data_IF_151316607373
#
_entry.id   IF_151316607373
#
_cell.length_a   1.000
_cell.length_b   1.000
_cell.length_c   1.000
_cell.angle_alpha   90.00
_cell.angle_beta   90.00
_cell.angle_gamma   90.00
#
_symmetry.space_group_name_H-M   'P 1'
#
loop_
_entity.id
_entity.type
_entity.pdbx_description
1 polymer ?
#
# COMPACT_ATOMS: atom_id res chain seq x y z
N UNK A 1 -47.34 -67.62 60.66
CA UNK A 1 -46.95 -66.32 60.52
C UNK A 1 -47.40 -65.80 59.21
N UNK A 2 -48.43 -64.56 59.75
CA UNK A 2 -48.87 -63.26 58.42
C UNK A 2 -48.29 -62.15 58.46
N UNK A 3 -47.83 -62.18 57.35
CA UNK A 3 -47.05 -60.67 57.24
C UNK A 3 -48.20 -59.72 57.05
N UNK A 4 -48.12 -58.80 56.94
CA UNK A 4 -48.96 -57.48 56.73
C UNK A 4 -48.95 -57.10 54.95
N UNK A 5 -49.80 -56.20 55.00
CA UNK A 5 -49.86 -55.84 53.31
C UNK A 5 -48.59 -55.33 52.78
N UNK A 6 -47.88 -54.40 53.22
CA UNK A 6 -47.26 -53.85 53.22
C UNK A 6 -46.27 -54.25 52.77
N UNK A 7 -45.61 -55.27 54.49
CA UNK A 7 -44.73 -56.53 53.82
C UNK A 7 -44.44 -57.19 52.94
N UNK A 8 -45.38 -57.64 52.72
CA UNK A 8 -45.69 -58.86 51.68
C UNK A 8 -45.24 -58.48 50.10
N UNK A 9 -45.71 -56.79 49.73
CA UNK A 9 -45.64 -55.92 48.75
C UNK A 9 -43.97 -55.90 48.76
N UNK A 10 -43.18 -55.70 49.49
CA UNK A 10 -41.78 -55.61 49.97
C UNK A 10 -41.30 -56.65 49.84
N UNK A 11 -41.66 -57.62 50.13
CA UNK A 11 -41.00 -59.07 49.78
C UNK A 11 -40.98 -59.54 48.52
N UNK A 12 -42.44 -59.26 47.80
CA UNK A 12 -42.60 -59.15 46.50
C UNK A 12 -42.04 -58.31 45.18
N UNK A 13 -41.65 -57.29 45.62
CA UNK A 13 -40.36 -56.46 45.01
C UNK A 13 -39.41 -56.55 45.41
N UNK A 14 -38.68 -57.43 46.20
CA UNK A 14 -37.38 -58.00 46.28
C UNK A 14 -36.32 -57.19 47.04
N UNK A 15 -37.24 -56.16 47.83
CA UNK A 15 -36.19 -55.55 48.82
C UNK A 15 -36.25 -56.07 50.15
N UNK A 16 -36.45 -56.90 50.25
CA UNK A 16 -36.34 -57.98 51.55
C UNK A 16 -36.39 -59.40 50.77
N UNK A 17 -34.60 -59.90 50.67
CA UNK A 17 -34.42 -61.08 49.99
C UNK A 17 -34.23 -62.44 50.74
N UNK A 18 -33.44 -61.53 51.70
CA UNK A 18 -32.59 -62.46 52.19
C UNK A 18 -32.79 -62.69 54.14
N UNK A 19 -32.59 -63.93 54.45
CA UNK A 19 -32.72 -64.16 55.86
C UNK A 19 -31.49 -63.74 56.74
N UNK A 20 -31.51 -63.22 57.59
CA UNK A 20 -30.42 -63.27 58.67
C UNK A 20 -30.63 -63.32 60.35
N UNK A 21 -29.95 -64.59 60.29
CA UNK A 21 -29.94 -65.23 61.88
C UNK A 21 -28.96 -64.37 62.89
N UNK A 22 -29.20 -64.67 63.98
CA UNK A 22 -27.92 -64.36 65.21
C UNK A 22 -28.30 -65.75 65.58
N UNK A 23 -26.59 -65.98 66.04
CA UNK A 23 -26.52 -67.81 66.55
C UNK A 23 -25.46 -66.98 67.71
N UNK A 24 -25.29 -68.14 68.97
CA UNK A 24 -24.36 -68.15 70.06
C UNK A 24 -23.52 -69.50 69.43
N UNK A 25 -22.01 -68.93 69.85
CA UNK A 25 -20.91 -69.70 69.63
C UNK A 25 -20.36 -70.56 70.82
N UNK A 26 -20.05 -71.36 70.69
CA UNK A 26 -19.08 -71.95 72.18
C UNK A 26 -17.92 -71.54 71.67
N UNK A 27 -17.08 -71.70 73.00
CA UNK A 27 -15.12 -71.27 72.19
C UNK A 27 -14.25 -72.32 71.67
N UNK A 28 -15.34 -73.05 71.08
CA UNK A 28 -14.10 -73.64 69.38
C UNK A 28 -14.90 -73.19 68.51
N UNK A 29 -16.54 -72.36 68.44
CA UNK A 29 -16.75 -71.93 67.46
C UNK A 29 -17.88 -72.44 66.57
N UNK A 30 -18.43 -73.37 67.40
CA UNK A 30 -19.71 -74.45 66.99
C UNK A 30 -20.77 -73.42 67.13
N UNK A 31 -22.03 -73.63 66.59
CA UNK A 31 -23.03 -73.09 66.51
C UNK A 31 -23.53 -73.66 67.43
N UNK A 32 -24.49 -73.21 68.63
CA UNK A 32 -24.77 -73.64 69.86
C UNK A 32 -26.51 -73.40 69.84
N UNK A 33 -27.06 -72.49 69.75
CA UNK A 33 -28.49 -71.87 69.92
C UNK A 33 -28.81 -71.04 68.64
N UNK A 34 -30.10 -70.71 68.18
CA UNK A 34 -30.55 -69.65 67.16
C UNK A 34 -31.54 -68.31 67.72
N UNK A 35 -31.52 -67.02 68.13
CA UNK A 35 -31.90 -66.68 69.38
C UNK A 35 -33.39 -66.12 68.04
N UNK A 36 -33.06 -65.24 67.03
CA UNK A 36 -33.88 -64.66 66.03
C UNK A 36 -33.62 -64.33 65.01
N UNK A 37 -34.55 -64.40 63.77
CA UNK A 37 -33.76 -64.03 62.30
C UNK A 37 -34.64 -63.04 61.57
N UNK A 38 -34.12 -62.22 61.15
CA UNK A 38 -34.44 -61.35 60.46
C UNK A 38 -34.56 -61.24 58.65
N UNK A 39 -36.16 -60.36 58.08
CA UNK A 39 -35.53 -60.61 56.65
C UNK A 39 -34.50 -59.41 56.25
N UNK A 40 -33.83 -59.54 55.35
CA UNK A 40 -32.53 -58.56 55.51
C UNK A 40 -32.56 -58.02 53.50
N UNK A 41 -31.82 -56.98 53.33
CA UNK A 41 -31.78 -56.68 52.11
C UNK A 41 -29.67 -57.25 51.72
N UNK A 42 -29.25 -57.14 53.05
CA UNK A 42 -27.54 -57.35 53.04
C UNK A 42 -27.62 -57.97 54.19
N UNK A 43 -27.52 -59.61 54.24
CA UNK A 43 -27.29 -60.93 55.39
C UNK A 43 -26.06 -60.47 55.53
N UNK A 44 -25.33 -60.98 57.18
CA UNK A 44 -24.72 -61.35 57.62
C UNK A 44 -24.19 -62.37 58.00
N UNK A 45 -24.39 -63.29 56.84
CA UNK A 45 -24.43 -64.85 57.19
C UNK A 45 -22.78 -64.85 56.43
N UNK A 46 -22.39 -65.72 56.55
CA UNK A 46 -20.49 -66.21 56.19
C UNK A 46 -21.21 -67.09 55.34
N UNK A 47 -20.97 -67.11 53.45
CA UNK A 47 -21.12 -67.82 52.96
C UNK A 47 -22.62 -67.59 51.79
N UNK A 48 -22.62 -66.18 52.01
CA UNK A 48 -24.10 -65.59 51.23
C UNK A 48 -23.28 -64.79 50.26
N UNK A 49 -21.71 -64.30 50.19
CA UNK A 49 -21.57 -63.44 49.43
C UNK A 49 -21.22 -63.96 47.84
N UNK A 50 -21.79 -64.85 47.32
CA UNK A 50 -21.93 -65.18 45.81
C UNK A 50 -23.22 -64.55 45.46
N UNK A 51 -24.46 -64.36 46.46
CA UNK A 51 -25.62 -64.28 46.12
C UNK A 51 -25.34 -62.42 46.44
N UNK A 52 -25.07 -62.05 47.69
CA UNK A 52 -24.52 -60.40 47.27
C UNK A 52 -23.54 -59.90 46.17
N UNK A 53 -22.76 -60.85 45.79
CA UNK A 53 -21.73 -60.77 44.50
C UNK A 53 -22.99 -60.65 42.80
N UNK A 54 -23.69 -61.93 42.93
CA UNK A 54 -24.83 -61.66 41.71
C UNK A 54 -25.73 -60.54 41.83
N UNK A 55 -26.42 -59.94 43.28
CA UNK A 55 -27.21 -58.43 43.36
C UNK A 55 -26.26 -57.25 42.75
N UNK A 56 -25.08 -57.35 43.18
CA UNK A 56 -24.03 -56.29 42.80
C UNK A 56 -24.03 -56.06 41.51
N UNK A 57 -23.74 -57.23 40.55
CA UNK A 57 -23.60 -57.06 39.38
C UNK A 57 -25.30 -56.63 38.74
N UNK A 58 -26.11 -57.34 39.16
CA UNK A 58 -27.71 -56.73 38.44
C UNK A 58 -27.73 -55.32 38.76
N UNK A 59 -26.78 -54.89 39.99
CA UNK A 59 -27.04 -53.32 40.04
C UNK A 59 -26.07 -52.62 39.12
N UNK A 60 -24.89 -53.22 38.81
CA UNK A 60 -23.77 -52.78 37.98
C UNK A 60 -24.74 -52.71 36.21
N UNK A 61 -25.20 -53.79 35.83
CA UNK A 61 -25.44 -53.99 35.04
C UNK A 61 -26.79 -52.82 34.46
N UNK A 62 -27.71 -52.52 35.70
CA UNK A 62 -28.43 -51.58 35.16
C UNK A 62 -28.13 -50.10 35.46
N UNK A 63 -26.47 -49.80 35.07
CA UNK A 63 -25.84 -49.09 35.51
C UNK A 63 -25.40 -48.26 34.02
N UNK A 64 -25.36 -49.13 33.06
CA UNK A 64 -24.32 -49.37 31.96
C UNK A 64 -25.06 -48.45 30.33
N UNK A 65 -26.24 -47.63 30.49
CA UNK A 65 -27.05 -46.79 30.00
C UNK A 65 -26.33 -44.80 30.37
N UNK A 66 -24.90 -44.82 30.85
CA UNK A 66 -24.44 -43.59 30.96
C UNK A 66 -23.26 -43.21 30.39
N UNK A 67 -23.72 -42.73 29.27
CA UNK A 67 -22.51 -42.43 28.27
C UNK A 67 -20.95 -42.02 29.15
N UNK A 68 -20.12 -43.21 28.99
CA UNK A 68 -18.62 -42.28 30.33
C UNK A 68 -18.20 -41.75 28.36
N UNK A 69 -17.50 -40.30 29.31
CA UNK A 69 -17.21 -39.68 28.33
C UNK A 69 -15.54 -39.67 28.05
N UNK A 70 -15.02 -39.45 26.76
CA UNK A 70 -13.61 -39.72 26.83
C UNK A 70 -13.06 -38.49 27.63
N UNK A 71 -13.15 -38.45 28.66
CA UNK A 71 -12.24 -37.16 29.39
C UNK A 71 -11.03 -37.06 28.49
N UNK A 72 -9.95 -38.14 27.28
CA UNK A 72 -8.93 -37.44 26.86
C UNK A 72 -9.07 -36.58 25.64
N UNK A 73 -10.12 -36.90 25.37
CA UNK A 73 -10.79 -35.79 24.26
C UNK A 73 -11.49 -34.96 24.72
N UNK A 74 -11.82 -34.77 25.42
CA UNK A 74 -12.30 -33.12 26.35
C UNK A 74 -11.02 -32.33 26.50
N UNK A 75 -10.00 -33.07 26.79
CA UNK A 75 -8.59 -32.47 27.88
C UNK A 75 -8.00 -31.83 26.64
N UNK A 76 -7.52 -32.82 25.45
CA UNK A 76 -7.51 -32.06 23.75
C UNK A 76 -7.67 -30.91 23.11
N UNK A 77 -9.56 -31.14 23.38
CA UNK A 77 -9.78 -29.88 22.92
C UNK A 77 -9.89 -28.63 23.68
N UNK A 78 -9.98 -29.15 24.93
CA UNK A 78 -9.70 -27.67 25.73
C UNK A 78 -8.34 -27.19 25.66
N UNK A 79 -7.40 -27.60 25.29
CA UNK A 79 -6.12 -27.32 25.00
C UNK A 79 -6.10 -26.88 23.89
N UNK A 80 -6.77 -27.24 22.54
CA UNK A 80 -7.03 -26.59 21.23
C UNK A 80 -7.67 -25.53 21.15
N UNK A 81 -8.58 -25.45 22.08
CA UNK A 81 -9.31 -23.84 22.28
C UNK A 81 -9.26 -23.25 23.15
N UNK A 82 -7.56 -23.42 24.00
CA UNK A 82 -7.12 -22.43 24.91
C UNK A 82 -8.25 -22.44 26.28
N UNK A 83 -9.47 -23.46 26.43
CA UNK A 83 -9.99 -22.78 27.25
C UNK A 83 -9.96 -23.74 28.75
N UNK A 84 -9.09 -23.84 29.64
CA UNK A 84 -8.89 -25.12 30.46
C UNK A 84 -10.42 -24.97 31.50
N UNK A 85 -10.87 -26.38 31.94
CA UNK A 85 -11.98 -26.44 32.46
C UNK A 85 -12.92 -26.23 31.79
N UNK A 86 -13.60 -26.38 30.32
CA UNK A 86 -14.38 -26.07 29.59
C UNK A 86 -15.35 -27.51 29.89
N UNK A 87 -16.52 -27.60 29.58
CA UNK A 87 -17.73 -28.21 29.83
C UNK A 87 -17.62 -28.60 28.43
N UNK A 88 -18.41 -29.97 27.95
CA UNK A 88 -18.74 -30.37 26.79
C UNK A 88 -19.80 -29.55 26.24
N UNK A 89 -20.33 -28.90 26.64
CA UNK A 89 -21.47 -28.28 26.17
C UNK A 89 -21.00 -26.54 25.79
N UNK A 90 -20.23 -26.36 26.47
CA UNK A 90 -18.91 -25.06 26.35
C UNK A 90 -17.88 -25.50 25.09
N UNK A 91 -17.34 -26.74 24.76
CA UNK A 91 -16.60 -26.67 23.56
C UNK A 91 -17.11 -27.14 22.74
N UNK A 92 -18.60 -27.96 22.35
CA UNK A 92 -19.04 -27.96 21.49
C UNK A 92 -20.04 -26.58 21.26
N UNK A 93 -20.64 -25.83 21.62
CA UNK A 93 -20.64 -24.99 21.06
C UNK A 93 -19.61 -23.77 20.44
N UNK A 94 -18.34 -24.42 20.99
CA UNK A 94 -17.04 -23.64 20.08
C UNK A 94 -16.38 -23.81 18.79
N UNK A 95 -17.10 -25.46 18.91
CA UNK A 95 -17.03 -26.01 17.43
C UNK A 95 -18.25 -25.68 16.46
N UNK A 96 -18.95 -25.80 17.12
CA UNK A 96 -19.97 -25.60 16.11
C UNK A 96 -20.25 -23.65 15.52
N UNK A 97 -19.80 -22.49 16.36
CA UNK A 97 -19.14 -21.58 16.29
C UNK A 97 -17.88 -21.28 15.26
N UNK A 98 -17.02 -22.32 15.53
CA UNK A 98 -15.82 -22.44 14.72
C UNK A 98 -16.21 -23.16 13.04
N UNK A 99 -17.34 -23.81 13.10
CA UNK A 99 -17.95 -24.54 11.83
C UNK A 99 -18.61 -23.37 10.89
N UNK A 100 -19.22 -22.54 11.76
CA UNK A 100 -19.95 -21.29 11.16
C UNK A 100 -19.19 -20.09 10.90
N UNK A 101 -17.74 -20.15 11.40
CA UNK A 101 -16.93 -18.82 10.84
C UNK A 101 -16.14 -19.19 9.89
N UNK A 102 -15.49 -20.64 9.75
CA UNK A 102 -15.23 -20.97 8.60
C UNK A 102 -15.88 -20.24 7.28
N UNK A 103 -16.94 -20.36 7.08
CA UNK A 103 -17.61 -20.11 6.14
C UNK A 103 -17.51 -21.34 4.69
N UNK A 104 -17.32 -20.51 3.76
CA UNK A 104 -16.48 -21.14 2.35
C UNK A 104 -15.24 -21.65 2.23
N UNK A 105 -14.20 -21.51 3.59
CA UNK A 105 -13.45 -21.88 3.29
C UNK A 105 -12.74 -23.18 3.23
N UNK A 106 -12.39 -23.98 2.20
CA UNK A 106 -12.01 -25.29 2.30
C UNK A 106 -10.51 -25.48 2.77
N UNK A 107 -10.13 -24.80 3.60
CA UNK A 107 -8.55 -25.01 4.28
C UNK A 107 -9.42 -25.86 5.59
N UNK A 108 -9.02 -26.96 5.32
CA UNK A 108 -8.77 -28.19 6.61
C UNK A 108 -8.25 -27.55 8.16
N UNK A 109 -8.84 -27.80 9.18
CA UNK A 109 -8.46 -26.93 10.61
C UNK A 109 -7.03 -27.85 10.80
N UNK A 110 -7.18 -28.62 10.33
CA UNK A 110 -5.18 -28.93 11.09
C UNK A 110 -4.34 -28.01 9.77
N UNK A 111 -4.83 -27.55 8.93
CA UNK A 111 -3.85 -26.97 8.08
C UNK A 111 -3.99 -25.32 8.60
N UNK A 112 -4.69 -24.61 9.25
CA UNK A 112 -4.81 -23.58 9.42
C UNK A 112 -3.53 -22.64 9.64
N UNK A 113 -2.89 -23.47 10.30
CA UNK A 113 -1.83 -22.40 11.32
C UNK A 113 -0.64 -22.67 9.97
N UNK A 114 -0.62 -23.80 8.99
CA UNK A 114 0.07 -23.88 8.01
C UNK A 114 0.04 -22.57 6.94
N UNK A 115 -1.39 -22.58 6.57
CA UNK A 115 -1.91 -21.61 5.61
C UNK A 115 -1.72 -19.83 6.03
N UNK A 116 -1.49 -19.74 7.81
CA UNK A 116 -1.66 -18.67 8.36
C UNK A 116 -0.28 -18.05 8.22
N UNK A 117 0.63 -18.68 8.55
CA UNK A 117 2.37 -18.78 8.07
C UNK A 117 2.47 -18.37 7.04
N UNK A 118 2.20 -19.14 5.82
CA UNK A 118 2.40 -18.94 3.80
C UNK A 118 1.74 -17.43 4.02
N UNK A 119 0.55 -17.28 4.56
CA UNK A 119 -0.13 -15.57 3.98
C UNK A 119 0.97 -14.75 5.36
N UNK A 120 1.40 -14.96 6.23
CA UNK A 120 2.29 -13.89 6.93
C UNK A 120 3.94 -13.84 6.25
N UNK A 121 4.17 -15.02 5.66
CA UNK A 121 5.59 -14.68 4.75
C UNK A 121 4.91 -13.98 3.01
N UNK A 122 3.85 -14.35 2.86
CA UNK A 122 3.20 -13.21 1.67
C UNK A 122 3.10 -12.21 2.01
N UNK A 123 2.66 -11.44 3.35
CA UNK A 123 2.76 -10.01 3.55
C UNK A 123 3.80 -9.44 3.94
N UNK A 124 4.52 -9.94 4.19
CA UNK A 124 6.25 -9.73 4.44
C UNK A 124 7.15 -9.55 3.38
N UNK A 125 6.78 -10.27 2.27
CA UNK A 125 7.37 -10.28 0.84
C UNK A 125 6.50 -9.18 0.00
N UNK A 126 5.45 -8.96 0.10
CA UNK A 126 4.60 -7.90 0.01
C UNK A 126 4.56 -6.55 0.24
N UNK A 127 5.10 -6.54 1.76
CA UNK A 127 5.30 -5.33 2.57
C UNK A 127 7.08 -5.13 1.95
N UNK A 128 8.24 -5.79 1.70
CA UNK A 128 9.27 -5.49 1.44
C UNK A 128 9.50 -5.26 -0.12
N UNK A 129 8.51 -5.45 -1.04
CA UNK A 129 8.23 -5.20 -2.19
C UNK A 129 7.94 -3.84 -2.21
N UNK A 130 6.66 -3.25 -1.34
CA UNK A 130 6.29 -1.49 -1.31
C UNK A 130 7.40 -0.70 -0.62
N UNK A 131 8.29 -1.57 0.27
CA UNK A 131 9.21 -0.75 0.96
C UNK A 131 10.38 -0.26 0.08
N UNK A 132 10.48 -1.38 -0.79
CA UNK A 132 11.43 -0.97 -1.79
C UNK A 132 11.33 -0.85 -3.37
N UNK A 133 10.23 0.04 -3.38
CA UNK A 133 9.69 0.65 -4.87
C UNK A 133 11.23 1.52 -6.05
N UNK A 134 11.01 0.56 -7.37
CA UNK A 134 11.63 0.61 -8.04
C UNK A 134 12.28 2.26 -8.45
N UNK A 135 13.39 2.19 -8.15
CA UNK A 135 13.29 3.72 -8.73
C UNK A 135 13.25 4.26 -9.84
N UNK A 136 13.73 3.13 -10.84
CA UNK A 136 13.23 3.62 -12.36
C UNK A 136 11.98 3.55 -12.94
N UNK A 137 10.99 2.76 -11.89
CA UNK A 137 9.16 2.83 -12.32
C UNK A 137 8.74 3.45 -11.45
N UNK A 138 9.42 4.38 -10.81
CA UNK A 138 8.38 4.65 -9.35
C UNK A 138 9.01 5.85 -8.82
N UNK A 139 9.17 6.56 -9.53
CA UNK A 139 9.50 8.53 -8.82
C UNK A 139 8.67 9.36 -8.17
N UNK A 140 8.88 9.69 -6.79
CA UNK A 140 8.17 10.77 -6.17
C UNK A 140 7.44 11.80 -6.80
N UNK A 141 6.19 12.25 -6.70
CA UNK A 141 5.91 12.60 -7.32
C UNK A 141 5.59 14.08 -7.07
N UNK A 142 6.67 14.91 -6.38
CA UNK A 142 7.13 15.69 -5.73
C UNK A 142 8.77 16.51 -6.68
N UNK A 143 9.44 15.33 -6.74
CA UNK A 143 10.26 14.75 -8.11
C UNK A 143 9.85 15.67 -9.31
N UNK A 144 8.65 14.56 -9.47
CA UNK A 144 8.24 14.71 -11.44
C UNK A 144 7.76 16.45 -11.43
N UNK A 145 7.01 17.14 -10.22
CA UNK A 145 6.35 18.15 -9.97
C UNK A 145 8.10 19.02 -9.87
N UNK A 146 8.50 19.00 -9.70
CA UNK A 146 9.65 19.75 -9.54
C UNK A 146 10.51 20.07 -11.25
N UNK A 147 10.89 18.93 -11.46
CA UNK A 147 11.64 18.86 -12.65
C UNK A 147 10.82 19.30 -13.57
N UNK A 148 9.14 19.29 -13.41
CA UNK A 148 8.14 20.01 -14.65
C UNK A 148 8.10 21.69 -14.45
N UNK A 149 8.53 21.80 -12.81
CA UNK A 149 8.70 23.32 -12.92
C UNK A 149 9.62 23.93 -13.53
N UNK A 150 10.78 23.28 -13.32
CA UNK A 150 12.26 23.96 -14.06
C UNK A 150 12.33 23.67 -14.97
N UNK A 151 11.74 22.44 -16.02
CA UNK A 151 12.02 22.74 -17.03
C UNK A 151 10.76 23.84 -17.91
N UNK A 152 9.50 23.80 -17.51
CA UNK A 152 8.58 25.40 -17.81
C UNK A 152 9.70 26.37 -17.69
N UNK A 153 9.96 26.36 -16.58
CA UNK A 153 10.91 27.77 -16.26
C UNK A 153 12.23 28.34 -17.07
N UNK A 154 12.82 26.78 -17.24
CA UNK A 154 13.82 26.66 -18.73
C UNK A 154 13.22 26.95 -19.88
N UNK A 155 11.85 26.49 -19.91
CA UNK A 155 11.50 26.89 -21.77
C UNK A 155 11.25 28.36 -21.31
N UNK A 156 10.17 28.98 -20.41
CA UNK A 156 10.18 30.51 -20.49
C UNK A 156 11.48 31.31 -20.76
N UNK A 157 12.97 30.65 -20.26
CA UNK A 157 14.04 31.65 -19.95
C UNK A 157 14.55 31.91 -21.68
N UNK A 158 14.39 30.25 -22.35
CA UNK A 158 14.77 30.27 -23.81
C UNK A 158 13.85 31.25 -24.56
N UNK A 159 12.41 31.58 -24.60
CA UNK A 159 11.55 32.04 -24.80
C UNK A 159 12.10 33.59 -24.96
N UNK A 160 12.25 33.74 -23.92
CA UNK A 160 12.74 35.25 -23.27
C UNK A 160 14.07 35.34 -24.19
N UNK A 161 14.76 34.53 -24.11
CA UNK A 161 16.42 35.38 -24.87
C UNK A 161 16.47 34.72 -26.41
N UNK A 162 15.41 34.14 -26.91
CA UNK A 162 15.34 34.23 -28.30
C UNK A 162 14.62 35.78 -28.90
N UNK A 163 13.65 35.83 -27.98
CA UNK A 163 12.73 37.38 -28.09
C UNK A 163 13.83 38.26 -27.93
N UNK A 164 14.62 38.59 -26.69
CA UNK A 164 15.30 39.91 -26.76
C UNK A 164 16.12 39.87 -27.79
N UNK A 165 17.07 38.61 -28.21
CA UNK A 165 17.96 38.40 -29.44
C UNK A 165 17.02 39.16 -30.38
N UNK A 166 15.91 38.68 -30.88
CA UNK A 166 15.28 38.99 -32.11
C UNK A 166 15.17 40.56 -31.78
N UNK A 167 14.08 40.53 -31.01
CA UNK A 167 14.27 42.65 -30.84
C UNK A 167 15.52 43.31 -31.14
N UNK A 168 16.82 42.47 -30.35
CA UNK A 168 17.61 44.16 -30.51
C UNK A 168 18.68 43.20 -32.37
N UNK A 169 18.47 42.23 -32.95
CA UNK A 169 18.54 42.24 -34.65
C UNK A 169 17.36 42.97 -34.88
N UNK A 170 16.26 43.05 -34.78
CA UNK A 170 15.27 44.00 -35.33
C UNK A 170 15.27 45.56 -35.21
N UNK A 171 15.95 45.89 -33.72
CA UNK A 171 16.65 47.10 -34.27
C UNK A 171 17.63 47.67 -34.87
N UNK A 172 18.66 46.99 -34.59
CA UNK A 172 19.62 46.89 -35.73
C UNK A 172 19.50 47.29 -37.00
N UNK A 173 18.74 46.20 -37.66
CA UNK A 173 18.47 45.99 -38.57
C UNK A 173 17.24 47.20 -39.43
N UNK A 174 17.21 48.42 -38.38
CA UNK A 174 15.95 49.12 -38.81
C UNK A 174 14.68 49.11 -39.17
N UNK A 175 14.13 47.88 -38.62
CA UNK A 175 12.33 46.96 -39.11
C UNK A 175 12.15 46.94 -37.43
N UNK A 176 12.22 47.71 -36.68
CA UNK A 176 11.69 48.08 -35.03
C UNK A 176 12.02 49.58 -35.07
N UNK A 177 11.26 50.29 -34.64
CA UNK A 177 11.76 51.58 -33.92
C UNK A 177 12.02 52.04 -32.90
N UNK A 178 12.99 52.46 -32.37
CA UNK A 178 13.42 52.20 -30.73
C UNK A 178 11.98 52.52 -29.91
N UNK A 179 11.14 53.64 -29.89
CA UNK A 179 9.70 53.51 -29.56
C UNK A 179 8.99 52.33 -29.10
N UNK A 180 8.81 51.62 -29.94
CA UNK A 180 8.06 50.54 -30.11
C UNK A 180 8.90 49.00 -29.35
N UNK A 181 10.12 49.46 -28.79
CA UNK A 181 10.56 48.27 -28.12
C UNK A 181 9.78 47.59 -26.57
N UNK A 182 9.22 48.38 -26.26
CA UNK A 182 8.78 47.92 -24.84
C UNK A 182 6.71 47.57 -25.90
N UNK A 183 6.21 47.82 -26.75
CA UNK A 183 5.56 47.30 -27.18
C UNK A 183 5.82 45.43 -27.99
N UNK A 184 6.66 45.52 -28.33
CA UNK A 184 7.36 44.21 -28.74
C UNK A 184 8.25 43.13 -28.00
N UNK A 185 7.97 44.23 -26.73
CA UNK A 185 8.67 43.00 -25.32
C UNK A 185 7.04 42.88 -24.74
N UNK A 186 5.84 43.14 -25.14
CA UNK A 186 4.83 42.75 -24.58
C UNK A 186 4.04 41.47 -25.40
N UNK A 187 4.80 41.23 -26.60
CA UNK A 187 3.89 40.48 -27.72
C UNK A 187 4.83 39.11 -27.22
N UNK A 188 4.19 38.07 -28.26
CA UNK A 188 4.53 36.70 -27.77
C UNK A 188 5.55 36.87 -29.15
N UNK A 189 6.51 35.17 -29.19
CA UNK A 189 8.17 34.88 -30.35
C UNK A 189 6.81 34.95 -31.51
N UNK A 190 5.65 34.30 -31.41
CA UNK A 190 5.41 33.95 -33.14
C UNK A 190 4.76 35.33 -33.57
N UNK A 191 3.80 35.84 -32.71
CA UNK A 191 3.13 37.25 -33.19
C UNK A 191 4.36 38.50 -33.96
N UNK A 192 5.39 38.37 -33.01
CA UNK A 192 7.01 39.58 -32.90
C UNK A 192 7.34 39.12 -34.10
N UNK A 193 7.87 37.33 -34.37
CA UNK A 193 8.49 37.21 -35.75
C UNK A 193 7.58 37.33 -37.05
N UNK A 194 6.43 37.37 -36.81
CA UNK A 194 5.39 37.48 -37.93
C UNK A 194 5.39 39.00 -38.60
N UNK A 195 5.28 39.83 -37.66
CA UNK A 195 5.68 41.15 -37.63
C UNK A 195 6.85 42.12 -38.44
N UNK A 196 7.81 41.25 -37.81
CA UNK A 196 9.16 41.14 -38.36
C UNK A 196 9.21 40.92 -39.71
N UNK A 197 8.53 40.37 -40.00
CA UNK A 197 8.70 39.49 -41.49
C UNK A 197 7.84 39.93 -42.44
N UNK A 198 7.36 41.21 -42.03
CA UNK A 198 6.19 42.16 -43.13
C UNK A 198 6.62 43.79 -42.51
N UNK A 199 7.48 44.13 -41.59
CA UNK A 199 7.83 44.94 -41.34
C UNK A 199 8.99 45.62 -42.55
N UNK A 200 8.47 46.75 -42.87
CA UNK A 200 9.92 47.37 -43.93
C UNK A 200 10.91 47.85 -43.11
N UNK A 201 12.05 47.90 -43.53
CA UNK A 201 13.43 48.27 -42.99
C UNK A 201 12.80 49.47 -43.19
N UNK A 202 13.38 50.85 -41.90
CA UNK A 202 14.00 52.07 -42.44
C UNK A 202 15.27 52.71 -42.41
N UNK A 203 15.72 52.70 -43.61
CA UNK A 203 17.44 53.21 -43.61
C UNK A 203 17.67 54.20 -43.15
N UNK A 204 17.29 55.40 -42.20
CA UNK A 204 17.51 55.62 -41.75
C UNK A 204 17.70 55.74 -40.04
N UNK A 205 16.93 54.36 -39.84
CA UNK A 205 17.30 53.34 -38.20
C UNK A 205 18.28 52.38 -38.64
N UNK A 206 18.71 51.90 -39.67
CA UNK A 206 19.99 51.07 -39.45
C UNK A 206 21.54 51.87 -39.45
N UNK A 207 21.68 52.69 -38.73
CA UNK A 207 22.44 53.38 -38.82
C UNK A 207 23.58 53.22 -40.25
N UNK A 208 22.95 53.49 -40.82
CA UNK A 208 24.05 53.65 -42.31
C UNK A 208 23.47 55.47 -42.61
N UNK A 209 24.77 55.78 -42.73
CA UNK A 209 24.29 57.08 -43.55
C UNK A 209 23.15 57.60 -44.31
N UNK A 210 22.51 58.19 -44.19
CA UNK A 210 21.33 58.64 -45.07
C UNK A 210 22.23 58.75 -46.38
N UNK A 211 23.65 59.84 -46.50
CA UNK A 211 23.94 59.79 -47.31
C UNK A 211 25.51 59.19 -48.06
N UNK A 212 25.08 58.64 -49.11
CA UNK A 212 26.11 57.99 -49.60
C UNK A 212 27.52 58.54 -49.91
N UNK A 213 27.80 60.06 -49.97
CA UNK A 213 28.79 60.49 -50.02
C UNK A 213 28.74 61.72 -49.01
N UNK A 214 29.70 62.22 -48.46
CA UNK A 214 30.19 63.27 -47.73
C UNK A 214 30.00 64.42 -48.18
N UNK A 215 29.28 65.20 -48.02
CA UNK A 215 28.79 66.74 -48.44
C UNK A 215 29.98 67.71 -48.56
N UNK A 216 31.00 67.30 -47.66
CA UNK A 216 32.70 68.05 -48.10
C UNK A 216 33.34 66.74 -48.57
N UNK A 217 33.14 66.13 -49.54
CA UNK A 217 34.24 65.49 -50.48
C UNK A 217 34.21 66.15 -51.49
N UNK A 218 35.50 66.80 -51.22
CA UNK A 218 36.22 67.54 -52.23
C UNK A 218 35.86 67.00 -53.55
N UNK A 219 34.62 67.33 -54.20
CA UNK A 219 34.60 67.04 -56.21
C UNK A 219 35.53 67.97 -56.37
N UNK A 220 36.78 67.81 -56.89
CA UNK A 220 37.86 68.13 -57.72
C UNK A 220 36.91 68.78 -58.98
N UNK A 221 36.91 69.85 -59.14
CA UNK A 221 36.40 70.46 -60.21
C UNK A 221 36.76 69.82 -61.72
N UNK A 222 36.30 69.05 -62.41
CA UNK A 222 37.11 68.88 -63.52
C UNK A 222 37.46 70.03 -64.12
N UNK A 223 39.00 70.38 -64.70
CA UNK A 223 39.13 71.19 -65.72
C UNK A 223 38.37 71.18 -66.66
N UNK A 224 38.15 72.61 -66.90
CA UNK A 224 37.45 72.75 -68.06
C UNK A 224 38.50 72.91 -69.64
N UNK A 225 37.61 72.61 -70.32
CA UNK A 225 38.84 71.84 -71.78
C UNK A 225 39.58 73.08 -72.31
N UNK A 226 38.80 74.29 -71.91
CA UNK A 226 39.98 75.51 -72.12
C UNK A 226 41.29 75.28 -70.82
N UNK A 227 41.16 75.25 -69.75
CA UNK A 227 41.89 75.31 -68.85
C UNK A 227 42.93 74.04 -68.94
N UNK A 228 42.46 73.03 -69.28
CA UNK A 228 43.48 72.27 -70.16
C UNK A 228 44.24 72.65 -71.02
N UNK A 229 43.55 73.03 -72.11
CA UNK A 229 44.68 74.32 -73.20
C UNK A 229 45.35 75.10 -72.81
N UNK A 230 45.34 75.90 -71.99
CA UNK A 230 46.13 77.07 -71.16
C UNK A 230 47.21 76.35 -70.40
N UNK A 231 46.71 75.26 -69.55
CA UNK A 231 47.85 74.83 -68.99
C UNK A 231 49.13 73.89 -70.20
N UNK A 232 48.52 73.28 -71.25
CA UNK A 232 49.29 73.21 -72.54
C UNK A 232 50.49 74.14 -72.80
N UNK A 233 49.39 74.96 -73.39
CA UNK A 233 50.28 76.59 -73.57
C UNK A 233 51.23 77.02 -72.73
N UNK A 234 50.86 76.50 -71.40
CA UNK A 234 51.92 77.05 -70.23
C UNK A 234 53.20 75.85 -69.83
N UNK A 235 52.90 74.76 -70.52
CA UNK A 235 53.58 73.82 -70.09
C UNK A 235 53.38 73.36 -68.91
N UNK A 236 52.85 73.91 -67.85
CA UNK A 236 51.95 72.80 -66.85
C UNK A 236 51.51 71.54 -66.98
N UNK A 237 51.55 70.43 -66.00
CA UNK A 237 51.37 69.46 -65.41
C UNK A 237 49.00 70.21 -65.10
N UNK A 238 48.62 69.25 -65.59
CA UNK A 238 46.98 70.00 -64.70
C UNK A 238 46.92 69.85 -63.55
N UNK A 239 47.91 69.05 -62.98
CA UNK A 239 47.36 69.08 -61.16
C UNK A 239 48.66 70.16 -60.93
N UNK A 240 49.29 70.89 -61.66
CA UNK A 240 49.81 72.15 -61.05
C UNK A 240 49.50 73.33 -61.47
N UNK A 241 48.71 73.02 -62.45
CA UNK A 241 47.84 74.09 -63.24
C UNK A 241 46.48 74.49 -61.94
N UNK A 242 46.28 73.44 -61.38
CA UNK A 242 45.41 73.60 -60.65
C UNK A 242 45.17 74.08 -59.44
N UNK A 243 46.37 74.01 -58.42
CA UNK A 243 47.21 73.63 -57.64
C UNK A 243 47.24 75.84 -57.66
N UNK A 244 47.96 76.21 -58.51
CA UNK A 244 47.87 77.65 -59.23
C UNK A 244 46.92 78.57 -58.93
N UNK A 245 45.59 77.71 -59.26
CA UNK A 245 44.13 78.36 -59.35
C UNK A 245 43.59 78.17 -57.90
N UNK A 246 43.75 77.10 -57.43
CA UNK A 246 43.79 76.87 -55.89
C UNK A 246 44.03 78.10 -54.90
N UNK A 247 45.03 78.54 -55.08
CA UNK A 247 46.41 79.52 -54.16
C UNK A 247 45.88 80.74 -55.07
N UNK A 248 44.73 80.87 -56.05
CA UNK A 248 44.83 82.49 -56.60
C UNK A 248 43.72 82.96 -55.67
N UNK A 249 43.36 83.17 -54.77
CA UNK A 249 41.89 83.40 -54.07
C UNK A 249 42.69 84.33 -52.72
#
# INVERSE_FOLDING_TARGET
MRWTDKAADYIKNGEYRYISAVFSYDTQGYVRKIFHAALTNTPALDGMEEAMVAASQQFLINQEDTPTMDKALLATLCVLFNTPNATEAEISQKITALAQSKGESQVALSEVYIKLAEKEQSVAALTAQVANPDPARFVPVEQVAALTAEFNQFKQGIEQDKKAELITTALSAGKLPPALKEWAESLNLADLTNYLAKAPTIAALSGEKQAKADPNENKVAALSAEDKAVAKMLGLTEAEYRKNLETGE
#
